data_IF_647468265584
#
_entry.id   IF_647468265584
#
_cell.length_a   1.000
_cell.length_b   1.000
_cell.length_c   1.000
_cell.angle_alpha   90.00
_cell.angle_beta   90.00
_cell.angle_gamma   90.00
#
_symmetry.space_group_name_H-M   'P 1'
#
loop_
_entity.id
_entity.type
_entity.pdbx_description
1 polymer ?
#
# COMPACT_ATOMS: atom_id res chain seq x y z
N UNK A 1 -16.19 -5.84 30.28
CA UNK A 1 -15.94 -6.96 29.91
C UNK A 1 -14.81 -6.78 28.95
N UNK A 2 -13.30 -6.98 29.33
CA UNK A 2 -12.34 -6.80 28.54
C UNK A 2 -12.54 -8.11 27.37
N UNK A 3 -13.07 -7.41 26.71
CA UNK A 3 -12.60 -8.15 24.77
C UNK A 3 -11.43 -8.83 24.75
N UNK A 4 -10.92 -9.58 24.47
CA UNK A 4 -9.96 -10.40 24.55
C UNK A 4 -9.58 -9.92 22.68
N UNK A 5 -8.30 -9.63 22.67
CA UNK A 5 -7.68 -9.16 21.50
C UNK A 5 -7.92 -10.03 20.62
N UNK A 6 -8.82 -9.86 19.38
CA UNK A 6 -8.86 -11.06 18.13
C UNK A 6 -7.61 -11.57 17.59
N UNK A 7 -7.69 -13.24 17.47
CA UNK A 7 -6.46 -13.76 17.02
C UNK A 7 -5.70 -12.97 15.51
N UNK A 8 -6.85 -12.21 15.00
CA UNK A 8 -6.32 -11.71 13.81
C UNK A 8 -5.70 -10.24 14.05
N UNK A 9 -5.64 -9.88 15.45
CA UNK A 9 -4.70 -8.38 15.76
C UNK A 9 -3.85 -9.09 16.91
N UNK A 10 -2.74 -8.28 17.09
CA UNK A 10 -2.20 -8.56 17.87
C UNK A 10 -1.94 -6.95 18.58
N UNK A 11 -1.90 -6.84 20.12
CA UNK A 11 -1.69 -5.37 20.98
C UNK A 11 -0.26 -5.03 21.32
N UNK A 12 0.09 -4.18 21.01
CA UNK A 12 1.57 -3.57 21.95
C UNK A 12 1.22 -1.91 22.03
N UNK A 13 2.37 -1.48 22.90
CA UNK A 13 2.27 0.07 23.44
C UNK A 13 2.33 0.67 22.16
N UNK A 14 3.04 0.41 20.85
CA UNK A 14 2.71 1.29 19.39
C UNK A 14 1.22 1.32 19.19
N UNK A 15 0.42 0.21 19.49
CA UNK A 15 -0.91 0.01 18.89
C UNK A 15 -0.94 -1.20 18.18
N UNK A 16 -2.11 -1.38 17.71
CA UNK A 16 -2.62 -2.69 17.11
C UNK A 16 -1.98 -3.17 15.78
N UNK A 17 -2.02 -4.30 15.63
CA UNK A 17 -1.22 -5.05 14.72
C UNK A 17 -1.83 -5.95 14.01
N UNK A 18 -2.44 -5.71 12.39
CA UNK A 18 -2.92 -6.83 11.77
C UNK A 18 -2.54 -8.36 11.45
N UNK A 19 -2.55 -9.24 12.18
CA UNK A 19 -1.61 -10.56 11.98
C UNK A 19 -2.58 -11.38 10.94
N UNK A 20 -3.44 -11.35 10.60
CA UNK A 20 -4.31 -11.76 9.01
C UNK A 20 -5.33 -11.06 8.80
N UNK A 21 -4.80 -10.14 7.24
CA UNK A 21 -5.52 -9.05 6.82
C UNK A 21 -6.37 -9.51 6.55
N UNK A 22 -6.91 -10.68 5.45
CA UNK A 22 -8.32 -11.46 5.22
C UNK A 22 -9.27 -11.25 6.33
N UNK A 23 -9.16 -11.72 7.78
CA UNK A 23 -9.95 -12.41 8.82
C UNK A 23 -9.98 -10.83 9.12
N UNK A 24 -9.20 -9.64 9.04
CA UNK A 24 -9.58 -8.19 10.04
C UNK A 24 -10.11 -8.05 8.67
N UNK A 25 -10.28 -7.75 7.55
CA UNK A 25 -11.03 -7.06 6.68
C UNK A 25 -12.70 -7.73 6.79
N UNK A 26 -12.93 -8.52 7.04
CA UNK A 26 -13.92 -9.27 7.06
C UNK A 26 -14.44 -9.05 8.66
N UNK A 27 -13.56 -8.08 9.32
CA UNK A 27 -14.56 -8.18 10.54
C UNK A 27 -14.68 -6.48 10.75
N UNK A 28 -15.48 -6.42 12.00
CA UNK A 28 -15.93 -4.97 11.90
C UNK A 28 -15.03 -3.85 12.35
N UNK A 29 -13.60 -4.74 12.87
CA UNK A 29 -12.49 -3.19 12.83
C UNK A 29 -12.23 -2.79 11.73
N UNK A 30 -12.64 -3.19 10.39
CA UNK A 30 -12.55 -2.55 9.57
C UNK A 30 -13.84 -1.49 8.90
N UNK A 31 -14.31 -1.66 9.47
CA UNK A 31 -15.58 -0.56 9.36
C UNK A 31 -15.66 0.72 10.31
N UNK A 32 -16.28 1.68 9.31
CA UNK A 32 -16.34 1.87 8.41
C UNK A 32 -15.68 1.82 6.90
N UNK A 33 -16.29 2.31 5.79
CA UNK A 33 -15.57 2.65 4.65
C UNK A 33 -15.79 4.31 4.22
N UNK A 34 -14.88 4.86 4.27
CA UNK A 34 -14.74 6.02 3.97
C UNK A 34 -16.15 7.13 3.21
N UNK A 35 -16.37 7.85 4.02
CA UNK A 35 -17.57 8.73 3.56
C UNK A 35 -17.92 9.57 1.78
N UNK A 36 -16.63 9.30 1.21
CA UNK A 36 -16.38 10.19 -0.02
C UNK A 36 -16.74 9.16 -1.22
N UNK A 37 -17.50 9.57 -2.61
CA UNK A 37 -17.88 9.05 -2.89
C UNK A 37 -16.31 8.16 -4.09
N UNK A 38 -15.32 9.17 -4.03
CA UNK A 38 -13.99 8.57 -4.62
C UNK A 38 -13.34 7.10 -4.02
N UNK A 39 -13.44 7.69 -2.24
CA UNK A 39 -12.52 6.49 -1.75
C UNK A 39 -13.49 5.25 -2.18
N UNK A 40 -14.95 5.27 -2.28
CA UNK A 40 -16.11 4.17 -2.33
C UNK A 40 -15.70 3.76 -3.58
N UNK A 41 -15.28 4.58 -4.76
CA UNK A 41 -14.95 4.23 -6.34
C UNK A 41 -13.96 3.42 -6.42
N UNK A 42 -13.28 2.91 -4.97
CA UNK A 42 -11.84 2.15 -5.68
C UNK A 42 -12.46 0.77 -5.10
N UNK A 43 -13.00 -0.19 -6.09
CA UNK A 43 -13.53 -1.35 -6.52
C UNK A 43 -12.60 -1.99 -7.54
N UNK A 44 -11.35 -2.72 -6.83
CA UNK A 44 -10.44 -3.48 -8.11
C UNK A 44 -11.22 -5.30 -7.18
N UNK A 45 -11.75 -6.04 -8.45
CA UNK A 45 -12.50 -7.10 -8.51
C UNK A 45 -11.20 -7.99 -7.80
N UNK A 46 -11.54 -8.94 -7.35
CA UNK A 46 -10.71 -10.38 -7.38
C UNK A 46 -9.45 -9.96 -7.85
N UNK A 47 -9.54 -10.91 -9.45
CA UNK A 47 -8.91 -10.31 -10.78
C UNK A 47 -7.90 -9.03 -10.92
N UNK A 48 -8.47 -8.47 -10.12
CA UNK A 48 -7.26 -6.63 -10.80
C UNK A 48 -6.23 -6.84 -9.45
N UNK A 49 -6.51 -6.98 -7.78
CA UNK A 49 -5.98 -7.48 -7.27
C UNK A 49 -4.79 -8.20 -7.39
N UNK A 50 -4.79 -9.57 -7.76
CA UNK A 50 -4.61 -10.47 -8.35
C UNK A 50 -3.48 -10.07 -9.53
N UNK A 51 -3.88 -9.39 -10.45
CA UNK A 51 -3.18 -8.83 -11.62
C UNK A 51 -2.24 -7.34 -10.68
N UNK A 52 -2.25 -6.62 -10.31
CA UNK A 52 -1.79 -5.78 -9.86
C UNK A 52 -1.00 -6.08 -8.69
N UNK A 53 -1.08 -6.96 -7.40
CA UNK A 53 -0.29 -7.95 -6.67
C UNK A 53 -0.12 -9.18 -6.72
N UNK A 54 0.15 -10.01 -7.34
CA UNK A 54 0.01 -11.53 -7.90
C UNK A 54 1.01 -12.44 -6.46
N UNK A 55 1.91 -11.80 -6.13
CA UNK A 55 2.87 -12.54 -5.37
C UNK A 55 2.71 -11.89 -3.92
N UNK A 56 1.67 -11.16 -3.60
CA UNK A 56 1.53 -10.30 -2.11
C UNK A 56 0.01 -9.56 -2.06
N UNK A 57 -0.55 -10.49 -2.10
CA UNK A 57 -2.12 -10.25 -1.66
C UNK A 57 -2.58 -9.53 -0.94
N UNK A 58 -2.31 -9.71 0.62
CA UNK A 58 -2.32 -8.82 1.59
C UNK A 58 -1.64 -7.93 1.49
N UNK A 59 -0.80 -7.19 0.52
CA UNK A 59 -0.46 -5.92 0.35
C UNK A 59 -1.44 -5.16 -0.77
N UNK A 60 -1.78 -6.19 -1.57
CA UNK A 60 -3.20 -5.17 -2.74
C UNK A 60 -4.46 -5.15 -1.88
N UNK A 61 -4.76 -5.76 -0.81
CA UNK A 61 -5.84 -5.90 0.07
C UNK A 61 -5.18 -4.60 0.98
N UNK A 62 -4.10 -4.77 1.60
CA UNK A 62 -3.92 -3.37 2.34
C UNK A 62 -3.86 -2.05 1.47
N UNK A 63 -3.71 -2.17 0.19
CA UNK A 63 -3.95 -1.04 -0.66
C UNK A 63 -4.62 -0.50 -1.18
N UNK A 64 -6.00 -1.09 -1.15
CA UNK A 64 -7.39 -1.01 -1.10
C UNK A 64 -7.85 -0.95 -0.27
N UNK A 65 -7.80 -1.29 1.00
CA UNK A 65 -8.26 -1.10 2.88
C UNK A 65 -7.85 0.54 2.51
N UNK A 66 -6.67 0.97 2.05
CA UNK A 66 -6.18 2.76 2.49
C UNK A 66 -6.97 2.92 1.29
N UNK A 67 -6.77 3.17 0.29
CA UNK A 67 -7.60 3.91 -0.46
C UNK A 67 -9.17 4.22 -0.60
N UNK A 68 -9.58 3.40 0.47
CA UNK A 68 -11.19 3.40 0.70
C UNK A 68 -11.61 4.15 1.79
N UNK A 69 -10.47 5.15 2.52
CA UNK A 69 -10.33 5.47 3.53
C UNK A 69 -9.68 6.75 3.70
N UNK A 70 -10.27 7.90 4.65
CA UNK A 70 -9.46 9.21 5.03
C UNK A 70 -8.30 8.68 5.47
N UNK A 71 -8.46 8.34 6.37
CA UNK A 71 -8.10 8.69 7.92
C UNK A 71 -7.44 7.35 8.25
N UNK A 72 -8.17 6.07 8.48
CA UNK A 72 -8.05 5.10 9.04
C UNK A 72 -7.28 4.23 7.81
N UNK A 73 -5.85 3.48 8.60
CA UNK A 73 -4.59 2.90 7.38
C UNK A 73 -4.34 1.95 7.93
N UNK A 74 -3.65 0.27 7.03
CA UNK A 74 -2.73 -0.34 7.65
C UNK A 74 -1.37 0.24 6.91
N UNK A 75 -0.68 0.31 7.57
CA UNK A 75 0.74 0.33 7.18
C UNK A 75 1.13 -0.85 6.75
N UNK A 76 1.50 -0.73 5.32
CA UNK A 76 2.03 -2.12 4.42
C UNK A 76 3.78 -2.42 5.25
N UNK A 77 4.11 -2.09 5.83
CA UNK A 77 5.62 -2.63 5.97
C UNK A 77 5.07 -3.67 7.51
N UNK A 78 4.60 -2.78 8.65
CA UNK A 78 4.53 -3.59 10.07
C UNK A 78 3.07 -3.92 10.13
N UNK A 79 2.16 -3.46 9.37
CA UNK A 79 0.42 -4.33 9.36
C UNK A 79 0.14 -3.40 10.88
N UNK A 80 0.31 -2.59 11.00
CA UNK A 80 0.07 -1.39 12.12
C UNK A 80 -1.19 -1.12 11.38
N UNK A 81 -2.57 -0.68 12.33
CA UNK A 81 -3.55 -0.05 12.61
C UNK A 81 -3.26 1.67 12.58
N UNK A 82 -3.93 2.88 11.96
CA UNK A 82 -3.22 3.55 12.67
C UNK A 82 -4.09 4.47 11.69
N UNK A 83 -4.18 5.70 12.57
CA UNK A 83 -5.09 7.44 11.70
C UNK A 83 -4.15 7.69 11.16
N UNK A 84 -4.43 8.50 10.28
CA UNK A 84 -3.30 9.48 9.30
C UNK A 84 -3.52 10.70 10.29
N UNK A 85 -1.97 11.08 10.93
CA UNK A 85 -1.55 11.93 11.80
C UNK A 85 -1.44 11.15 13.15
N UNK A 86 -1.37 10.40 13.01
CA UNK A 86 -0.80 9.68 14.12
C UNK A 86 0.44 9.20 14.25
N UNK A 87 1.33 9.85 15.36
CA UNK A 87 2.68 9.09 15.71
C UNK A 87 2.81 7.60 16.23
N UNK A 88 4.14 6.95 16.11
CA UNK A 88 4.43 6.16 16.81
C UNK A 88 3.48 6.28 18.04
N UNK A 89 3.02 5.18 19.10
CA UNK A 89 2.63 5.28 20.53
C UNK A 89 2.17 6.28 20.72
N UNK A 90 1.03 6.50 19.79
CA UNK A 90 -0.22 6.87 19.78
C UNK A 90 -0.13 8.74 20.13
N UNK A 91 0.83 9.24 19.73
CA UNK A 91 0.86 10.52 19.61
C UNK A 91 0.34 11.40 18.91
N UNK A 92 -0.06 12.56 18.52
CA UNK A 92 -0.38 13.26 17.49
C UNK A 92 0.41 13.95 16.84
N UNK A 93 0.57 13.78 15.23
CA UNK A 93 1.46 14.66 14.59
C UNK A 93 0.58 16.33 14.39
N UNK A 94 1.78 16.97 14.45
CA UNK A 94 1.32 18.47 14.22
C UNK A 94 0.68 18.25 12.88
N UNK A 95 -0.70 18.94 12.34
CA UNK A 95 -1.50 19.06 10.86
C UNK A 95 -0.51 19.65 9.51
N UNK A 96 0.28 20.21 10.11
CA UNK A 96 1.53 20.46 9.10
C UNK A 96 2.83 19.90 9.10
N UNK A 97 2.96 18.85 9.14
CA UNK A 97 3.93 18.01 9.51
C UNK A 97 4.10 17.36 8.41
N UNK A 98 5.26 17.06 7.38
CA UNK A 98 5.96 16.01 6.54
C UNK A 98 5.14 15.09 6.64
N UNK A 99 5.61 14.36 8.25
CA UNK A 99 5.07 13.00 8.53
C UNK A 99 3.83 13.00 8.30
N UNK A 100 2.72 13.79 8.30
CA UNK A 100 1.28 13.29 8.12
C UNK A 100 0.91 13.59 6.63
N UNK A 101 1.84 14.48 6.05
CA UNK A 101 1.60 13.93 4.47
C UNK A 101 2.11 12.85 3.86
N UNK A 102 3.36 12.60 4.18
CA UNK A 102 3.75 11.03 4.21
C UNK A 102 2.79 9.62 4.33
N UNK A 103 1.88 9.92 5.16
CA UNK A 103 0.82 8.81 5.66
C UNK A 103 -0.13 9.46 4.55
N UNK A 104 -0.56 10.43 3.99
CA UNK A 104 -1.39 10.62 3.58
C UNK A 104 -1.05 10.35 1.97
N UNK A 105 0.23 10.26 1.39
CA UNK A 105 0.60 9.90 -0.13
C UNK A 105 0.84 8.63 0.21
N UNK A 106 1.84 7.99 1.07
CA UNK A 106 2.04 6.62 0.69
C UNK A 106 1.54 5.58 1.82
N UNK A 107 0.36 6.15 2.56
CA UNK A 107 -0.03 5.04 3.96
C UNK A 107 1.02 4.16 4.52
N UNK A 108 1.94 4.59 4.33
CA UNK A 108 3.20 4.40 5.73
C UNK A 108 3.18 5.22 6.86
N UNK A 109 3.42 4.00 8.11
CA UNK A 109 3.25 4.79 9.30
C UNK A 109 3.89 6.10 9.65
N UNK A 110 5.42 5.78 9.01
CA UNK A 110 6.54 6.22 10.15
C UNK A 110 7.60 5.85 9.21
N UNK A 111 8.65 7.12 9.67
CA UNK A 111 9.70 6.80 8.41
C UNK A 111 10.81 5.43 8.60
N UNK A 112 10.82 4.92 9.76
CA UNK A 112 11.47 3.68 9.65
C UNK A 112 10.86 2.73 9.21
N UNK A 113 9.28 2.75 8.98
CA UNK A 113 8.83 1.55 8.15
C UNK A 113 9.12 2.26 6.64
N UNK A 114 9.47 3.06 6.59
CA UNK A 114 9.39 3.77 4.87
C UNK A 114 10.87 3.19 4.48
N UNK A 115 11.96 3.22 5.72
CA UNK A 115 13.03 2.90 5.55
C UNK A 115 13.04 1.06 5.19
N UNK A 116 12.50 0.05 5.82
CA UNK A 116 11.97 -1.07 5.78
C UNK A 116 11.36 -1.16 4.25
N UNK A 117 10.79 -0.29 3.70
CA UNK A 117 9.95 -0.70 2.18
C UNK A 117 11.04 -0.06 1.38
N UNK A 118 12.12 0.73 1.80
CA UNK A 118 13.19 0.71 0.98
C UNK A 118 12.11 2.37 0.30
N UNK A 119 11.43 2.88 0.50
CA UNK A 119 10.81 4.13 0.20
C UNK A 119 11.34 5.16 0.93
N UNK A 120 12.36 5.32 1.34
CA UNK A 120 12.93 6.28 2.31
C UNK A 120 13.70 7.30 1.62
N UNK A 121 13.98 7.15 0.32
CA UNK A 121 14.71 7.97 -0.59
C UNK A 121 13.81 8.96 -1.53
N UNK A 122 12.36 7.87 -2.05
CA UNK A 122 11.26 8.86 -2.11
C UNK A 122 9.82 9.48 -1.70
N UNK A 123 10.09 9.44 -0.51
CA UNK A 123 9.56 10.14 0.35
C UNK A 123 9.68 11.84 0.01
N UNK A 124 8.26 12.17 0.02
CA UNK A 124 8.06 13.64 -0.48
C UNK A 124 8.08 14.14 -2.22
N UNK A 125 8.62 13.06 -2.86
CA UNK A 125 7.97 13.11 -4.25
C UNK A 125 6.79 12.58 -4.46
N UNK A 126 6.01 13.80 -5.25
CA UNK A 126 5.10 13.00 -6.53
C UNK A 126 5.70 11.86 -7.19
N UNK A 127 4.48 11.07 -7.63
CA UNK A 127 4.83 10.55 -8.82
C UNK A 127 5.21 10.77 -10.24
N UNK A 128 5.14 12.02 -10.35
CA UNK A 128 5.70 12.67 -11.36
C UNK A 128 7.27 12.92 -11.27
N UNK A 129 7.32 12.83 -10.53
CA UNK A 129 9.23 13.26 -9.44
C UNK A 129 10.05 12.20 -9.41
N UNK A 130 9.61 10.81 -9.51
CA UNK A 130 9.80 9.76 -9.49
C UNK A 130 10.48 9.60 -10.84
N UNK A 131 11.66 9.10 -11.07
CA UNK A 131 12.31 8.59 -12.26
C UNK A 131 12.62 6.64 -11.87
N UNK A 132 12.82 6.58 -12.99
CA UNK A 132 13.26 4.49 -13.07
C UNK A 132 14.36 4.63 -12.21
N UNK A 133 15.48 5.46 -11.96
CA UNK A 133 16.25 5.46 -11.28
C UNK A 133 16.26 5.28 -9.62
N UNK A 134 15.18 5.88 -9.44
CA UNK A 134 14.52 6.00 -7.86
C UNK A 134 13.85 4.55 -7.40
N UNK A 135 12.94 3.90 -8.79
CA UNK A 135 12.33 2.84 -8.31
C UNK A 135 13.89 1.66 -8.51
N UNK A 136 15.38 1.70 -9.30
CA UNK A 136 15.99 0.60 -9.45
C UNK A 136 16.79 0.93 -7.98
N UNK A 137 17.09 1.67 -7.55
CA UNK A 137 17.72 2.15 -6.41
C UNK A 137 16.97 1.40 -5.16
N UNK A 138 15.54 1.97 -4.75
CA UNK A 138 14.38 1.24 -3.85
C UNK A 138 14.80 -0.22 -4.27
N UNK A 139 14.83 -0.75 -5.38
CA UNK A 139 14.15 -2.48 -5.73
C UNK A 139 15.68 -3.14 -5.07
N UNK A 140 17.18 -2.28 -5.56
CA UNK A 140 18.57 -3.04 -4.92
C UNK A 140 18.50 -3.04 -3.75
N UNK A 141 18.02 -2.34 -2.76
CA UNK A 141 18.17 -1.97 -1.19
C UNK A 141 17.02 -3.06 -0.67
N UNK A 142 16.07 -2.89 -1.27
CA UNK A 142 15.10 -3.87 -0.61
C UNK A 142 14.07 -4.83 -1.76
N UNK A 143 15.19 -5.87 -2.20
CA UNK A 143 14.94 -7.02 -3.26
C UNK A 143 13.65 -7.42 -2.66
N UNK A 144 12.58 -7.78 -3.33
CA UNK A 144 11.21 -8.14 -2.68
C UNK A 144 11.42 -9.41 -3.37
N UNK A 145 10.88 -10.40 -2.31
CA UNK A 145 10.59 -11.18 -2.29
C UNK A 145 10.46 -12.68 -3.60
N UNK A 146 10.98 -13.29 -4.08
CA UNK A 146 10.65 -14.59 -5.30
C UNK A 146 10.42 -13.83 -6.91
N UNK A 147 11.75 -12.56 -6.83
CA UNK A 147 11.93 -12.20 -8.09
C UNK A 147 10.32 -11.07 -8.64
N UNK A 148 9.87 -10.48 -7.52
CA UNK A 148 8.81 -9.79 -7.88
C UNK A 148 9.52 -8.37 -8.10
N UNK A 149 8.60 -7.43 -8.82
CA UNK A 149 9.58 -6.58 -9.08
C UNK A 149 8.43 -5.01 -9.90
N UNK A 150 8.66 -3.90 -9.88
CA UNK A 150 7.82 -3.04 -10.35
C UNK A 150 8.47 -2.27 -11.82
N UNK A 151 7.26 -2.96 -13.03
CA UNK A 151 7.41 -2.37 -13.60
C UNK A 151 6.82 -1.23 -14.56
N UNK A 152 7.95 0.25 -14.56
CA UNK A 152 6.95 1.56 -15.13
C UNK A 152 6.37 1.04 -16.70
N UNK A 153 5.58 1.19 -16.66
CA UNK A 153 4.74 1.36 -18.16
C UNK A 153 5.68 2.56 -18.75
N UNK A 154 5.61 2.18 -20.27
CA UNK A 154 6.41 3.25 -20.79
C UNK A 154 5.17 4.61 -20.90
N UNK A 155 5.87 5.52 -21.07
CA UNK A 155 5.12 7.13 -21.38
C UNK A 155 4.77 6.89 -22.22
N UNK A 156 2.98 7.13 -22.42
CA UNK A 156 2.00 6.95 -23.89
C UNK A 156 2.12 6.08 -24.37
N UNK A 157 2.07 4.20 -24.01
CA UNK A 157 1.64 3.08 -23.86
C UNK A 157 1.06 3.24 -22.68
N UNK A 158 0.23 4.04 -21.74
CA UNK A 158 -0.53 3.11 -20.64
C UNK A 158 -2.11 2.90 -21.03
N UNK A 159 -2.86 3.22 -22.18
CA UNK A 159 -3.92 2.82 -22.81
C UNK A 159 -3.66 1.72 -23.58
N UNK A 160 -2.51 0.83 -23.65
CA UNK A 160 -2.38 -0.57 -23.89
C UNK A 160 -2.24 -1.30 -23.15
N UNK A 161 -2.23 -1.11 -21.77
CA UNK A 161 -1.81 -1.85 -20.49
C UNK A 161 -3.60 -1.30 -19.59
N UNK A 162 -4.51 -0.81 -20.49
CA UNK A 162 -5.70 -0.68 -19.60
C UNK A 162 -5.41 0.41 -18.91
N UNK A 163 -5.10 1.56 -19.20
CA UNK A 163 -4.61 2.79 -18.26
C UNK A 163 -3.81 2.39 -17.17
N UNK A 164 -2.90 1.28 -17.03
CA UNK A 164 -2.29 0.87 -15.74
C UNK A 164 -1.04 1.79 -16.61
N UNK A 165 -0.11 2.64 -14.48
CA UNK A 165 1.22 3.28 -15.09
C UNK A 165 1.97 1.99 -14.65
N UNK A 166 1.72 1.55 -13.52
CA UNK A 166 2.36 0.89 -13.35
C UNK A 166 2.24 -0.89 -13.04
N UNK A 167 3.11 -1.66 -12.84
CA UNK A 167 2.75 -3.29 -13.00
C UNK A 167 3.78 -3.69 -11.65
N UNK A 168 3.45 -4.41 -10.87
CA UNK A 168 3.86 -5.56 -9.31
C UNK A 168 3.92 -6.64 -9.86
N UNK A 169 4.63 -7.15 -9.70
CA UNK A 169 4.76 -8.73 -10.32
C UNK A 169 6.35 -8.96 -10.64
N UNK A 170 6.53 -10.65 -11.11
CA UNK A 170 7.23 -11.02 -11.83
C UNK A 170 7.55 -10.25 -13.37
N UNK A 171 9.07 -10.68 -14.06
CA UNK A 171 9.09 -10.33 -15.40
C UNK A 171 8.09 -11.32 -16.04
N UNK A 172 7.85 -12.41 -15.94
CA UNK A 172 6.66 -13.11 -16.50
C UNK A 172 5.63 -12.65 -16.87
N UNK A 173 4.77 -11.93 -15.74
CA UNK A 173 3.96 -11.06 -15.34
C UNK A 173 3.34 -9.93 -15.97
N UNK A 174 4.46 -9.27 -16.34
CA UNK A 174 4.68 -7.93 -17.18
C UNK A 174 4.92 -8.56 -18.94
N UNK A 175 5.72 -9.95 -19.05
CA UNK A 175 5.76 -9.82 -20.22
C UNK A 175 4.13 -10.33 -20.76
N UNK A 176 3.39 -11.14 -20.19
CA UNK A 176 2.44 -11.58 -19.79
C UNK A 176 1.32 -10.60 -20.40
N UNK A 177 1.45 -9.83 -19.61
CA UNK A 177 0.45 -8.29 -19.61
C UNK A 177 0.47 -7.76 -20.63
N UNK A 178 2.16 -8.09 -21.31
CA UNK A 178 2.31 -6.64 -22.76
C UNK A 178 1.90 -7.87 -23.67
N UNK A 179 1.66 -9.19 -23.51
CA UNK A 179 1.03 -9.75 -25.04
C UNK A 179 -0.51 -10.01 -24.33
N UNK A 180 -1.20 -9.90 -23.23
CA UNK A 180 -2.68 -9.84 -23.55
C UNK A 180 -3.04 -8.53 -24.45
N UNK A 181 -2.45 -7.36 -23.81
CA UNK A 181 -3.11 -5.99 -24.01
C UNK A 181 -1.66 -5.41 -25.32
N UNK A 182 -1.63 -6.47 -26.13
CA UNK A 182 -0.50 -6.10 -27.40
C UNK A 182 -2.12 -6.65 -28.66
N UNK A 183 -2.96 -7.23 -28.38
CA UNK A 183 -3.94 -7.82 -29.29
C UNK A 183 -5.12 -6.93 -29.19
#
# INVERSE_FOLDING_TARGET
>A
MTTATPAFLRRSDAGLYVTRVSQFLASSYADPVGPSEEHRGWTLGQDGITRMFGGAPDLGAIFLFNKQRETQRICPACRRVYHVGEAIAGTNLQANSTERQEQELSGICSYPCAVVMGAAEVMGKSADELHQQDYDRIMERNPLPNGLKFFRIPHGEEKKFGGLQVIFGTKEDYEKLREEFAR
#
